data_IF_103073695761
#
_entry.id   IF_103073695761
#
_cell.length_a   1.000
_cell.length_b   1.000
_cell.length_c   1.000
_cell.angle_alpha   90.00
_cell.angle_beta   90.00
_cell.angle_gamma   90.00
#
_symmetry.space_group_name_H-M   'P 1'
#
loop_
_entity.id
_entity.type
_entity.pdbx_description
1 polymer ?
#
# COMPACT_ATOMS: atom_id res chain seq x y z
N UNK A 1 5.65 10.96 24.66
CA UNK A 1 6.52 11.88 24.72
C UNK A 1 7.72 12.03 24.24
N UNK A 2 8.18 13.13 24.31
CA UNK A 2 9.24 13.50 23.52
C UNK A 2 10.62 12.82 23.78
N UNK A 3 10.99 12.36 22.48
CA UNK A 3 12.50 11.59 22.77
C UNK A 3 13.68 11.79 21.87
N UNK A 4 14.77 11.90 22.03
CA UNK A 4 15.54 12.13 21.45
C UNK A 4 16.45 11.30 20.85
N UNK A 5 17.21 11.12 19.43
CA UNK A 5 17.65 9.32 19.13
C UNK A 5 18.44 9.89 18.08
N UNK A 6 20.10 9.71 18.48
CA UNK A 6 21.07 9.44 17.74
C UNK A 6 20.87 9.05 16.14
N UNK A 7 20.86 9.37 15.12
CA UNK A 7 20.68 9.22 13.63
C UNK A 7 22.40 9.31 12.90
N UNK A 8 22.64 8.68 12.55
CA UNK A 8 23.92 9.28 11.42
C UNK A 8 23.36 9.61 10.59
N UNK A 9 24.09 10.83 9.96
CA UNK A 9 23.69 12.06 9.14
C UNK A 9 23.03 10.70 7.80
N UNK A 10 24.14 9.99 7.06
CA UNK A 10 23.94 9.68 5.73
C UNK A 10 22.22 8.59 6.21
N UNK A 11 22.43 8.07 7.03
CA UNK A 11 20.91 7.46 7.59
C UNK A 11 19.84 8.35 7.32
N UNK A 12 20.15 9.87 8.18
CA UNK A 12 19.38 10.53 8.04
C UNK A 12 18.54 10.54 6.92
N UNK A 13 19.81 11.37 5.99
CA UNK A 13 19.26 11.58 4.61
C UNK A 13 18.62 11.20 3.76
N UNK A 14 18.48 9.73 3.85
CA UNK A 14 17.98 8.29 3.31
C UNK A 14 16.59 8.24 3.90
N UNK A 15 16.37 8.63 5.32
CA UNK A 15 14.94 8.58 5.60
C UNK A 15 14.14 9.81 5.33
N UNK A 16 14.47 10.79 5.51
CA UNK A 16 13.92 12.43 4.65
C UNK A 16 13.81 11.99 3.36
N UNK A 17 14.49 11.59 2.59
CA UNK A 17 14.26 11.38 0.74
C UNK A 17 13.08 10.30 0.60
N UNK A 18 12.70 9.50 1.35
CA UNK A 18 12.04 7.78 2.07
C UNK A 18 10.90 8.53 2.23
N UNK A 19 10.93 10.04 3.04
CA UNK A 19 9.36 10.17 3.91
C UNK A 19 9.37 10.96 2.51
N UNK A 20 9.77 12.16 1.91
CA UNK A 20 9.19 13.10 1.16
C UNK A 20 8.43 12.21 -0.16
N UNK A 21 9.30 11.15 -0.26
CA UNK A 21 8.61 10.14 -1.58
C UNK A 21 7.27 9.92 -1.49
N UNK A 22 7.43 9.39 -0.09
CA UNK A 22 5.91 8.93 0.06
C UNK A 22 4.96 10.01 0.90
N UNK A 23 4.95 11.06 0.73
CA UNK A 23 4.12 12.12 1.12
C UNK A 23 4.40 12.39 2.65
N UNK A 24 5.03 11.93 3.33
CA UNK A 24 5.34 11.77 4.93
C UNK A 24 6.37 12.71 5.35
N UNK A 25 5.65 13.19 6.75
CA UNK A 25 6.62 13.55 7.41
C UNK A 25 7.97 12.98 8.34
N UNK A 26 9.12 13.10 8.30
CA UNK A 26 10.26 12.86 9.14
C UNK A 26 9.31 11.82 10.12
N UNK A 27 9.12 12.31 11.06
CA UNK A 27 8.59 12.45 12.18
C UNK A 27 6.84 11.06 12.02
N UNK A 28 5.94 10.66 11.29
CA UNK A 28 5.45 9.74 10.53
C UNK A 28 6.38 8.64 10.50
N UNK A 29 7.08 8.66 9.21
CA UNK A 29 7.55 7.67 8.92
C UNK A 29 8.71 6.91 9.89
N UNK A 30 8.93 7.36 10.90
CA UNK A 30 9.57 7.09 12.35
C UNK A 30 8.94 5.96 12.78
N UNK A 31 7.62 6.94 13.29
CA UNK A 31 6.96 6.55 14.13
C UNK A 31 6.08 5.27 13.53
N UNK A 32 5.78 4.78 12.30
CA UNK A 32 5.06 4.16 11.21
C UNK A 32 6.11 2.79 11.59
N UNK A 33 8.06 3.39 10.85
CA UNK A 33 8.90 2.33 10.95
C UNK A 33 8.95 1.35 12.25
N UNK A 34 8.73 2.19 13.73
CA UNK A 34 8.93 1.59 14.96
C UNK A 34 7.87 0.89 15.17
N UNK A 35 6.25 1.10 14.36
CA UNK A 35 5.00 0.06 15.02
C UNK A 35 5.56 -1.40 14.26
N UNK A 36 5.51 -1.25 13.31
CA UNK A 36 5.96 -2.17 12.24
C UNK A 36 7.00 -3.03 12.48
N UNK A 37 8.30 -2.69 13.25
CA UNK A 37 9.22 -3.03 13.84
C UNK A 37 8.82 -3.94 14.86
N UNK A 38 8.04 -3.55 15.64
CA UNK A 38 7.41 -3.98 17.28
C UNK A 38 6.22 -5.09 17.32
N UNK A 39 5.56 -4.89 15.89
CA UNK A 39 4.42 -5.65 15.62
C UNK A 39 4.71 -7.16 15.94
N UNK A 40 5.97 -7.54 15.39
CA UNK A 40 6.74 -8.90 14.96
C UNK A 40 6.37 -9.58 14.13
N UNK A 41 6.67 -10.80 13.94
CA UNK A 41 6.14 -11.69 12.42
C UNK A 41 4.70 -12.14 11.89
N UNK A 42 4.19 -12.43 13.42
CA UNK A 42 2.81 -13.14 13.44
C UNK A 42 1.90 -11.66 13.23
N UNK A 43 2.35 -10.68 14.03
CA UNK A 43 1.16 -9.56 13.75
C UNK A 43 1.04 -9.00 12.71
N UNK A 44 2.11 -9.20 11.54
CA UNK A 44 2.96 -8.95 10.09
C UNK A 44 2.28 -9.74 9.32
N UNK A 45 1.82 -11.10 9.64
CA UNK A 45 0.58 -12.33 8.92
C UNK A 45 -0.77 -11.58 9.03
N UNK A 46 -0.76 -11.09 10.22
CA UNK A 46 -2.07 -10.85 10.51
C UNK A 46 -3.31 -9.44 9.97
N UNK A 47 -1.66 -8.98 9.42
CA UNK A 47 -2.32 -7.29 8.86
C UNK A 47 -2.84 -7.60 7.26
N UNK A 48 -2.85 -9.36 6.72
CA UNK A 48 -3.25 -9.19 5.45
C UNK A 48 -4.97 -9.91 5.87
N UNK A 49 -5.61 -9.06 6.39
CA UNK A 49 -7.18 -9.22 6.99
C UNK A 49 -8.06 -8.93 5.75
N UNK A 50 -8.98 -9.82 5.36
CA UNK A 50 -9.82 -9.53 5.07
C UNK A 50 -9.70 -9.64 3.56
N UNK A 51 -9.87 -8.66 2.46
CA UNK A 51 -9.80 -8.57 0.86
C UNK A 51 -8.34 -9.06 0.48
N UNK A 52 -7.49 -8.28 1.30
CA UNK A 52 -6.07 -8.41 0.95
C UNK A 52 -5.17 -9.51 1.50
N UNK A 53 -5.89 -10.66 2.18
CA UNK A 53 -6.00 -12.20 2.19
C UNK A 53 -5.44 -12.98 1.09
N UNK A 54 -6.78 -12.76 -0.20
CA UNK A 54 -7.32 -13.10 -1.01
C UNK A 54 -7.26 -12.52 -2.40
N UNK A 55 -6.42 -11.17 -2.07
CA UNK A 55 -5.91 -10.43 -3.37
C UNK A 55 -5.00 -11.43 -4.35
N UNK A 56 -5.52 -11.80 -5.53
CA UNK A 56 -4.28 -12.60 -6.47
C UNK A 56 -4.63 -13.97 -5.77
N UNK A 57 -5.34 -14.49 -5.41
CA UNK A 57 -5.53 -15.83 -5.16
C UNK A 57 -6.65 -16.47 -6.11
N UNK A 58 -7.46 -15.93 -6.66
CA UNK A 58 -8.32 -16.30 -7.60
C UNK A 58 -7.81 -17.15 -9.32
N UNK A 59 -8.19 -18.08 -9.78
CA UNK A 59 -7.78 -18.78 -11.00
C UNK A 59 -7.95 -17.73 -12.25
N UNK A 60 -6.44 -17.26 -12.64
CA UNK A 60 -6.52 -16.14 -14.00
C UNK A 60 -7.60 -16.50 -14.93
N UNK A 61 -7.61 -18.02 -15.10
CA UNK A 61 -8.92 -18.18 -16.41
C UNK A 61 -10.22 -17.74 -15.88
N UNK A 62 -10.69 -17.85 -14.69
CA UNK A 62 -11.67 -17.22 -13.99
C UNK A 62 -11.78 -15.97 -14.53
N UNK A 63 -10.48 -15.29 -13.61
CA UNK A 63 -10.52 -13.64 -13.52
C UNK A 63 -10.84 -13.22 -15.24
N UNK A 64 -9.49 -13.82 -16.45
CA UNK A 64 -9.82 -13.30 -17.69
C UNK A 64 -10.97 -13.62 -18.38
N UNK A 65 -12.18 -14.54 -17.99
CA UNK A 65 -13.18 -14.97 -18.27
C UNK A 65 -14.25 -13.71 -17.85
N UNK A 66 -13.93 -13.26 -16.28
CA UNK A 66 -15.19 -12.11 -16.15
C UNK A 66 -14.87 -10.34 -16.79
N UNK A 67 -13.48 -10.61 -16.73
CA UNK A 67 -13.19 -9.49 -17.52
C UNK A 67 -13.36 -9.20 -19.16
N UNK A 68 -13.54 -10.07 -19.63
CA UNK A 68 -14.44 -10.53 -20.67
C UNK A 68 -15.71 -9.59 -21.48
N UNK A 69 -16.51 -10.49 -19.80
CA UNK A 69 -17.92 -10.10 -19.85
C UNK A 69 -17.88 -8.86 -19.58
N UNK A 70 -17.39 -7.91 -18.78
CA UNK A 70 -17.00 -5.85 -18.09
C UNK A 70 -16.88 -5.66 -19.70
N UNK A 71 -15.81 -6.26 -20.30
CA UNK A 71 -15.34 -5.64 -21.35
C UNK A 71 -16.56 -5.47 -22.40
N UNK A 72 -17.27 -6.49 -22.22
CA UNK A 72 -18.16 -6.56 -23.63
C UNK A 72 -19.41 -5.77 -23.37
N UNK A 73 -19.58 -5.55 -22.06
CA UNK A 73 -20.66 -5.47 -21.42
C UNK A 73 -20.78 -3.35 -21.65
N UNK A 74 -19.14 -2.87 -21.27
CA UNK A 74 -19.11 -2.19 -20.92
C UNK A 74 -18.09 -1.38 -22.00
N UNK A 75 -17.34 -1.60 -22.69
CA UNK A 75 -16.65 -0.95 -23.80
C UNK A 75 -17.06 0.16 -24.34
N UNK A 76 -18.65 0.25 -24.37
CA UNK A 76 -19.33 1.31 -25.00
C UNK A 76 -19.31 2.54 -23.97
N UNK A 77 -18.39 3.48 -23.67
CA UNK A 77 -17.89 4.51 -22.85
C UNK A 77 -18.50 5.43 -24.68
N UNK A 78 -19.79 5.98 -24.30
CA UNK A 78 -20.29 6.99 -25.27
C UNK A 78 -19.76 8.68 -24.47
N UNK A 79 -18.51 9.24 -25.19
CA UNK A 79 -17.97 10.37 -24.63
C UNK A 79 -18.88 11.87 -24.81
N UNK A 80 -20.38 11.25 -24.97
CA UNK A 80 -21.08 12.47 -25.18
C UNK A 80 -22.59 12.10 -24.28
N UNK A 81 -22.17 10.63 -23.77
CA UNK A 81 -23.43 10.08 -23.03
C UNK A 81 -23.54 10.60 -21.38
N UNK A 82 -22.47 11.62 -20.75
CA UNK A 82 -21.99 12.22 -19.51
C UNK A 82 -22.77 13.72 -19.12
N UNK A 83 -23.69 14.27 -20.10
CA UNK A 83 -24.27 15.29 -19.17
C UNK A 83 -25.14 15.60 -18.17
#
# INVERSE_FOLDING_TARGET
MKTTVEIPDALYRRLKATAAVQGKSVKEYLIEALRDKLAGPATKAARKTGWRAVYGAADPKEVAALQRIIDQEFSGIDPEGWD
#
